data_IF_337461395978
#
_entry.id   IF_337461395978
#
_cell.length_a   1.000
_cell.length_b   1.000
_cell.length_c   1.000
_cell.angle_alpha   90.00
_cell.angle_beta   90.00
_cell.angle_gamma   90.00
#
_symmetry.space_group_name_H-M   'P 1'
#
loop_
_entity.id
_entity.type
_entity.pdbx_description
1 polymer ?
#
# COMPACT_ATOMS: atom_id res chain seq x y z
N UNK A 1 14.19 -0.26 -27.41
CA UNK A 1 14.04 -0.66 -26.06
C UNK A 1 12.64 0.17 -25.32
N UNK A 2 11.83 -0.69 -25.57
CA UNK A 2 10.49 -0.22 -25.52
C UNK A 2 10.56 0.61 -24.21
N UNK A 3 9.42 1.89 -24.40
CA UNK A 3 8.88 2.42 -22.81
C UNK A 3 7.54 1.84 -22.34
N UNK A 4 7.81 1.06 -22.33
CA UNK A 4 6.04 -0.20 -21.29
C UNK A 4 6.61 0.55 -19.94
N UNK A 5 7.61 0.89 -19.42
CA UNK A 5 7.27 0.91 -17.99
C UNK A 5 7.03 2.82 -17.91
N UNK A 6 7.42 3.50 -18.87
CA UNK A 6 7.35 4.99 -19.03
C UNK A 6 5.36 4.80 -19.86
N UNK A 7 4.78 3.62 -20.63
CA UNK A 7 3.55 3.17 -20.59
C UNK A 7 2.53 3.33 -19.43
N UNK A 8 3.12 2.18 -19.17
CA UNK A 8 2.64 2.01 -17.58
C UNK A 8 2.00 3.25 -16.44
N UNK A 9 3.27 4.02 -16.19
CA UNK A 9 3.39 5.04 -15.19
C UNK A 9 2.44 6.28 -15.88
N UNK A 10 1.91 6.42 -17.28
CA UNK A 10 1.60 7.41 -18.18
C UNK A 10 -0.19 6.71 -18.17
N UNK A 11 -0.18 5.33 -17.82
CA UNK A 11 -1.62 5.06 -18.09
C UNK A 11 -2.25 4.96 -16.14
N UNK A 12 -0.86 4.33 -14.99
CA UNK A 12 -1.80 4.73 -13.81
C UNK A 12 -1.70 6.45 -13.84
N UNK A 13 -1.04 7.17 -14.18
CA UNK A 13 -1.40 8.50 -14.11
C UNK A 13 -2.48 9.01 -14.65
N UNK A 14 -2.96 8.63 -15.70
CA UNK A 14 -4.51 8.94 -16.33
C UNK A 14 -5.51 8.55 -15.67
N UNK A 15 -5.42 7.26 -15.21
CA UNK A 15 -6.55 6.40 -14.02
C UNK A 15 -6.53 6.95 -12.82
N UNK A 16 -6.06 8.02 -12.47
CA UNK A 16 -6.16 8.42 -10.89
C UNK A 16 -7.80 9.03 -10.82
N UNK A 17 -8.01 9.78 -11.78
CA UNK A 17 -9.67 10.05 -11.22
C UNK A 17 -10.73 8.98 -11.39
N UNK A 18 -10.46 7.84 -12.14
CA UNK A 18 -12.03 7.25 -12.82
C UNK A 18 -11.61 5.77 -11.84
N UNK A 19 -10.72 5.31 -10.71
CA UNK A 19 -10.65 4.33 -9.81
C UNK A 19 -11.29 5.00 -8.50
N UNK A 20 -12.04 5.88 -8.47
CA UNK A 20 -12.88 6.15 -7.76
C UNK A 20 -14.19 4.86 -7.06
N UNK A 21 -13.88 3.86 -6.80
CA UNK A 21 -14.60 2.86 -6.12
C UNK A 21 -13.71 1.92 -5.19
N UNK A 22 -12.64 2.05 -5.27
CA UNK A 22 -12.00 1.83 -3.64
C UNK A 22 -11.96 2.52 -2.83
N UNK A 23 -13.20 3.05 -1.58
CA UNK A 23 -12.94 3.95 -1.05
C UNK A 23 -11.58 3.94 0.10
N UNK A 24 -11.23 5.25 -0.17
CA UNK A 24 -10.20 6.33 0.49
C UNK A 24 -10.03 5.48 1.92
N UNK A 25 -10.48 4.91 2.71
CA UNK A 25 -11.14 4.37 3.84
C UNK A 25 -9.97 4.51 4.49
N UNK A 26 -9.98 6.04 6.08
CA UNK A 26 -9.49 6.46 6.81
C UNK A 26 -8.45 4.99 7.25
N UNK A 27 -7.10 4.55 7.15
CA UNK A 27 -6.72 3.15 8.25
C UNK A 27 -6.93 3.49 9.46
N UNK A 28 -7.54 2.75 10.39
CA UNK A 28 -7.64 2.56 11.78
C UNK A 28 -6.31 2.75 12.61
N UNK A 29 -6.08 3.67 13.76
CA UNK A 29 -4.80 3.56 14.25
C UNK A 29 -3.98 2.35 14.45
N UNK A 30 -5.20 1.58 14.68
CA UNK A 30 -4.77 -0.28 15.09
C UNK A 30 -4.07 -0.67 13.98
N UNK A 31 -4.89 -0.24 12.68
CA UNK A 31 -3.74 -1.26 11.52
C UNK A 31 -2.77 -0.02 10.73
N UNK A 32 -2.65 0.96 11.43
CA UNK A 32 -1.56 1.64 11.08
C UNK A 32 -0.28 1.42 11.97
N UNK A 33 -0.46 1.01 13.34
CA UNK A 33 0.40 0.66 13.76
C UNK A 33 1.02 -0.68 13.29
N UNK A 34 -0.06 -1.94 12.99
CA UNK A 34 0.05 -3.00 12.62
C UNK A 34 1.31 -3.29 11.57
N UNK A 35 1.04 -2.55 10.52
CA UNK A 35 1.24 -1.91 9.44
C UNK A 35 2.82 -1.35 9.58
N UNK A 36 3.29 -0.01 10.39
CA UNK A 36 4.44 -0.14 10.78
C UNK A 36 5.23 -1.11 11.48
N UNK A 37 4.72 -2.36 12.25
CA UNK A 37 5.21 -2.95 12.95
C UNK A 37 5.31 -4.29 11.90
N UNK A 38 4.24 -4.32 10.96
CA UNK A 38 5.24 -5.22 9.27
C UNK A 38 6.63 -4.62 9.06
N UNK A 39 6.25 -3.37 8.41
CA UNK A 39 7.38 -3.24 8.17
C UNK A 39 9.10 -2.97 9.17
N UNK A 40 9.02 -2.82 10.10
CA UNK A 40 10.15 -3.32 11.37
C UNK A 40 10.09 -4.82 11.08
N UNK A 41 9.43 -5.81 10.76
CA UNK A 41 9.47 -7.11 10.71
C UNK A 41 9.68 -7.42 11.94
N UNK A 42 8.30 -6.71 12.75
CA UNK A 42 8.07 -7.01 14.22
C UNK A 42 6.46 -7.82 14.73
N UNK A 43 6.15 -8.38 13.57
CA UNK A 43 5.23 -8.66 13.35
C UNK A 43 5.21 -10.20 12.41
N UNK A 44 4.54 -11.20 13.21
CA UNK A 44 4.53 -12.53 12.93
C UNK A 44 3.81 -13.13 11.51
N UNK A 45 3.63 -14.04 11.36
CA UNK A 45 2.77 -14.44 9.60
C UNK A 45 1.81 -14.57 9.72
N UNK A 46 1.22 -14.91 10.96
CA UNK A 46 -0.22 -15.15 11.52
C UNK A 46 -0.96 -13.22 10.92
N UNK A 47 -0.43 -12.33 11.57
CA UNK A 47 -0.69 -10.94 11.66
C UNK A 47 -0.34 -10.47 10.56
N UNK A 48 0.94 -10.99 9.86
CA UNK A 48 0.91 -10.26 8.28
C UNK A 48 -0.20 -10.61 7.13
N UNK A 49 -0.50 -11.98 7.28
CA UNK A 49 -1.53 -12.72 6.48
C UNK A 49 -2.78 -11.66 6.88
N UNK A 50 -3.14 -11.51 7.95
CA UNK A 50 -4.47 -10.63 8.70
C UNK A 50 -4.92 -9.32 7.83
N UNK A 51 -3.40 -8.81 7.49
CA UNK A 51 -3.30 -7.15 7.03
C UNK A 51 -3.30 -7.53 5.49
N UNK A 52 -2.55 -8.62 4.63
CA UNK A 52 -2.56 -8.96 3.23
C UNK A 52 -4.20 -8.50 2.72
N UNK A 53 -5.30 -8.69 2.97
CA UNK A 53 -6.40 -8.23 2.08
C UNK A 53 -6.71 -6.55 2.78
N UNK A 54 -6.16 -6.42 3.84
CA UNK A 54 -6.03 -4.86 3.82
C UNK A 54 -5.18 -4.30 2.86
N UNK A 55 -4.05 -4.10 2.62
CA UNK A 55 -3.36 -3.64 1.87
C UNK A 55 -3.33 -4.29 -0.06
N UNK A 56 -4.15 -4.85 0.13
CA UNK A 56 -4.77 -5.15 -1.01
C UNK A 56 -5.82 -4.16 -1.48
N UNK A 57 -6.83 -3.97 -0.96
CA UNK A 57 -8.53 -2.86 -1.01
C UNK A 57 -7.34 -1.59 -0.44
N UNK A 58 -7.23 -1.27 0.21
CA UNK A 58 -6.57 0.16 0.85
C UNK A 58 -5.28 0.66 0.32
N UNK A 59 -5.57 1.61 -0.66
CA UNK A 59 -4.25 2.30 -1.17
C UNK A 59 -3.69 3.26 -0.18
N UNK A 60 -4.32 3.78 0.94
CA UNK A 60 -3.56 4.49 2.00
C UNK A 60 -2.69 3.55 2.85
N UNK A 61 -3.54 1.96 2.94
CA UNK A 61 -2.48 1.38 4.07
C UNK A 61 -1.29 0.80 3.20
N UNK A 62 -1.28 0.95 1.84
CA UNK A 62 -0.19 0.12 0.99
C UNK A 62 0.91 1.18 1.12
N UNK A 63 0.60 2.48 0.61
CA UNK A 63 1.38 3.59 1.05
C UNK A 63 1.68 3.80 1.92
N UNK A 64 0.93 3.71 3.47
CA UNK A 64 1.87 3.58 4.38
C UNK A 64 2.89 3.07 4.63
N UNK A 65 2.84 1.24 4.33
CA UNK A 65 3.60 0.36 4.37
C UNK A 65 5.06 1.10 3.18
N UNK A 66 5.05 1.07 2.64
CA UNK A 66 5.78 1.57 1.13
C UNK A 66 6.58 2.84 1.97
N UNK A 67 6.17 3.89 3.06
CA UNK A 67 6.98 5.06 3.33
C UNK A 67 7.60 4.50 4.67
N UNK A 68 7.27 3.67 5.36
CA UNK A 68 7.72 3.39 6.28
C UNK A 68 8.99 2.12 5.90
N UNK A 69 8.55 0.91 4.96
CA UNK A 69 10.05 0.54 4.15
C UNK A 69 11.23 1.34 3.39
N UNK A 70 10.42 2.40 3.23
CA UNK A 70 11.87 3.91 2.42
C UNK A 70 12.48 4.46 3.63
N UNK A 71 11.86 4.34 4.73
CA UNK A 71 12.80 4.84 6.18
C UNK A 71 13.85 4.21 5.99
N UNK A 72 14.00 2.91 6.51
CA UNK A 72 14.35 1.95 6.65
C UNK A 72 15.63 1.58 5.71
N UNK A 73 15.25 1.64 4.78
CA UNK A 73 16.53 1.72 3.37
C UNK A 73 17.59 3.07 3.55
#
# INVERSE_FOLDING_TARGET
>A
MNNDFELLAAFLDHFEPEVTGHASEPVSDDDADRIVRMARGELDEAGRAALAPLLASNDRAMSLLVSELKKKA
#
